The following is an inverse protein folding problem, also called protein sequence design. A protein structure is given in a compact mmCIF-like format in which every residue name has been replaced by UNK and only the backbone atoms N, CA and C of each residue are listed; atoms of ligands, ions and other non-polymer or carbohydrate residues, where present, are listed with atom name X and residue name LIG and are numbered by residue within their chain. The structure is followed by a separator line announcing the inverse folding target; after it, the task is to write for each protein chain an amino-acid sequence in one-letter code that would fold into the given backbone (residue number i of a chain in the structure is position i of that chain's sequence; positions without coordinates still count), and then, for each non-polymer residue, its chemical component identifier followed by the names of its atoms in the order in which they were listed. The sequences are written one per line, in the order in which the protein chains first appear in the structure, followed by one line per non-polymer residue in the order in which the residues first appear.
data_IF_774187238660
#
_entry.id   IF_774187238660
#
_cell.length_a   1.000
_cell.length_b   1.000
_cell.length_c   1.000
_cell.angle_alpha   90.00
_cell.angle_beta   90.00
_cell.angle_gamma   90.00
#
_symmetry.space_group_name_H-M   'P 1'
#
loop_
_entity.id
_entity.type
_entity.pdbx_description
1 polymer ?
#
# COMPACT_ATOMS: atom_id res chain seq x y z
N UNK A 1 -30.55 -6.17 -13.85
CA UNK A 1 -30.94 -5.31 -14.19
C UNK A 1 -30.51 -4.38 -13.52
N UNK A 2 -29.37 -3.20 -14.17
CA UNK A 2 -29.01 -2.23 -12.77
C UNK A 2 -30.48 -1.27 -12.33
N UNK A 3 -29.93 -1.02 -11.24
CA UNK A 3 -31.37 -0.30 -9.86
C UNK A 3 -31.15 1.12 -10.99
N UNK A 4 -30.98 1.69 -11.26
CA UNK A 4 -30.25 2.94 -12.55
C UNK A 4 -31.96 2.67 -12.92
N UNK A 5 -31.58 1.25 -13.94
CA UNK A 5 -32.50 1.26 -14.76
C UNK A 5 -34.05 0.89 -14.66
N UNK A 6 -34.30 0.21 -13.43
CA UNK A 6 -35.15 0.19 -12.80
C UNK A 6 -35.87 1.31 -12.23
N UNK A 7 -35.30 2.31 -11.38
CA UNK A 7 -35.46 3.74 -11.04
C UNK A 7 -35.92 5.23 -12.17
N UNK A 8 -34.83 4.86 -12.72
CA UNK A 8 -34.91 5.66 -14.08
C UNK A 8 -35.35 5.51 -15.32
N UNK A 9 -35.91 4.42 -15.79
CA UNK A 9 -36.19 3.59 -17.13
C UNK A 9 -34.77 3.21 -18.18
N UNK A 10 -34.93 2.67 -19.51
CA UNK A 10 -33.90 2.63 -19.93
C UNK A 10 -33.07 4.10 -20.36
N UNK A 11 -31.59 3.79 -20.51
CA UNK A 11 -30.92 4.89 -20.91
C UNK A 11 -31.25 5.66 -22.41
N UNK A 12 -31.14 7.06 -22.43
CA UNK A 12 -31.75 7.70 -24.20
C UNK A 12 -30.30 7.23 -24.70
N UNK A 13 -30.59 7.13 -26.44
CA UNK A 13 -29.36 6.77 -27.11
C UNK A 13 -28.33 7.58 -27.05
N UNK A 14 -28.23 8.63 -26.58
CA UNK A 14 -26.69 9.31 -26.69
C UNK A 14 -27.48 10.76 -25.57
N UNK A 15 -26.44 11.87 -25.74
CA UNK A 15 -26.32 12.81 -24.69
C UNK A 15 -25.87 13.14 -23.35
N UNK A 16 -26.04 13.87 -22.76
CA UNK A 16 -25.43 13.88 -21.05
C UNK A 16 -26.36 13.15 -20.20
N UNK A 17 -27.37 12.69 -20.15
CA UNK A 17 -28.24 12.03 -19.62
C UNK A 17 -27.73 9.96 -19.80
N UNK A 18 -27.39 9.97 -21.16
CA UNK A 18 -26.51 9.00 -21.39
C UNK A 18 -25.23 8.73 -20.49
N UNK A 19 -24.18 9.81 -20.75
CA UNK A 19 -23.06 9.92 -19.78
C UNK A 19 -23.29 9.49 -18.22
N UNK A 20 -24.15 10.22 -17.73
CA UNK A 20 -24.76 10.30 -15.90
C UNK A 20 -25.14 8.87 -15.91
N UNK A 21 -26.09 8.25 -16.43
CA UNK A 21 -26.59 6.70 -16.57
C UNK A 21 -25.49 5.79 -16.61
N UNK A 22 -24.35 5.95 -17.42
CA UNK A 22 -23.57 4.90 -17.46
C UNK A 22 -22.48 5.12 -16.48
N UNK A 23 -22.42 6.13 -16.19
CA UNK A 23 -21.38 6.86 -14.48
C UNK A 23 -21.95 6.02 -12.87
N UNK A 24 -23.43 6.34 -12.89
CA UNK A 24 -24.33 5.76 -11.95
C UNK A 24 -24.18 3.99 -11.94
N UNK A 25 -24.43 3.73 -13.53
CA UNK A 25 -24.06 2.58 -13.54
C UNK A 25 -22.99 1.49 -13.27
N UNK A 26 -21.93 2.56 -13.17
CA UNK A 26 -20.54 1.96 -13.45
C UNK A 26 -20.62 1.91 -11.75
N UNK A 27 -20.77 3.18 -10.91
CA UNK A 27 -20.80 3.29 -9.54
C UNK A 27 -21.28 2.26 -8.91
N UNK A 28 -22.63 1.96 -9.30
CA UNK A 28 -23.63 1.09 -8.54
C UNK A 28 -22.74 -0.27 -8.81
N UNK A 29 -22.05 -0.88 -9.75
CA UNK A 29 -21.20 -1.81 -9.93
C UNK A 29 -20.31 -2.09 -8.60
N UNK A 30 -19.60 -1.15 -8.46
CA UNK A 30 -18.60 -0.74 -7.78
C UNK A 30 -18.95 -0.80 -6.01
N UNK A 31 -20.37 -0.40 -5.91
CA UNK A 31 -20.97 -0.50 -4.36
C UNK A 31 -21.63 -1.46 -4.25
N UNK A 32 -22.16 -2.13 -5.56
CA UNK A 32 -23.00 -3.30 -4.84
C UNK A 32 -22.27 -4.83 -5.59
N UNK A 33 -20.87 -4.96 -5.70
CA UNK A 33 -20.34 -6.03 -5.45
C UNK A 33 -20.88 -7.35 -3.95
N UNK A 34 -21.63 -7.94 -4.32
CA UNK A 34 -22.40 -9.08 -3.48
C UNK A 34 -21.42 -9.79 -2.55
N UNK A 35 -21.46 -9.40 -1.14
CA UNK A 35 -20.42 -10.71 -0.46
C UNK A 35 -20.51 -11.80 -0.68
N UNK A 36 -19.50 -12.66 -1.54
CA UNK A 36 -19.65 -13.91 -1.82
C UNK A 36 -19.19 -14.39 -3.12
N UNK A 37 -19.62 -13.56 -3.92
CA UNK A 37 -19.74 -13.86 -5.45
C UNK A 37 -18.00 -13.02 -6.14
N UNK A 38 -17.60 -12.07 -5.88
CA UNK A 38 -16.51 -11.45 -5.84
C UNK A 38 -15.21 -10.91 -5.46
N UNK A 39 -14.55 -11.35 -5.34
CA UNK A 39 -13.32 -10.55 -4.53
C UNK A 39 -12.77 -9.66 -5.64
N UNK A 40 -13.02 -8.36 -5.46
CA UNK A 40 -11.60 -6.85 -6.18
C UNK A 40 -10.91 -7.25 -6.72
N UNK A 41 -10.52 -7.63 -7.41
CA UNK A 41 -9.14 -7.56 -8.03
C UNK A 41 -9.07 -5.99 -7.90
N UNK A 42 -7.94 -5.21 -7.97
CA UNK A 42 -7.88 -3.81 -7.88
C UNK A 42 -7.63 -3.72 -9.88
N UNK A 43 -8.26 -3.60 -10.92
CA UNK A 43 -7.51 -3.60 -12.08
C UNK A 43 -8.33 -3.02 -12.69
N UNK A 44 -9.48 -1.99 -12.25
CA UNK A 44 -9.95 -1.07 -12.71
C UNK A 44 -9.23 0.69 -12.33
N UNK A 45 -8.46 0.69 -13.08
CA UNK A 45 -8.00 2.47 -13.52
C UNK A 45 -6.88 2.22 -14.84
N UNK A 46 -6.92 1.25 -15.44
CA UNK A 46 -5.96 0.72 -16.95
C UNK A 46 -6.37 0.55 -17.97
N UNK A 47 -7.27 1.67 -18.74
CA UNK A 47 -7.04 1.02 -20.00
C UNK A 47 -6.13 2.10 -20.98
N UNK A 48 -5.70 1.31 -21.94
CA UNK A 48 -4.96 1.78 -23.19
C UNK A 48 -3.28 2.24 -22.94
N UNK A 49 -2.83 1.04 -22.48
CA UNK A 49 -1.05 0.97 -22.53
C UNK A 49 -0.50 0.06 -21.72
N UNK A 50 -0.64 -1.30 -21.77
CA UNK A 50 -0.29 -2.45 -20.49
C UNK A 50 1.11 -2.27 -20.41
N UNK A 51 1.31 -1.84 -19.23
CA UNK A 51 2.05 -2.41 -17.94
C UNK A 51 1.83 -4.12 -17.79
N UNK A 52 2.81 -4.61 -17.65
CA UNK A 52 2.46 -6.89 -17.38
C UNK A 52 2.73 -6.50 -16.08
N UNK A 53 1.65 -6.40 -15.71
CA UNK A 53 1.73 -7.38 -13.89
C UNK A 53 2.76 -6.64 -12.63
N UNK A 54 1.96 -5.57 -11.81
CA UNK A 54 2.24 -5.69 -10.48
C UNK A 54 0.89 -5.61 -9.79
N UNK A 55 0.76 -6.74 -8.65
CA UNK A 55 -0.32 -7.24 -8.40
C UNK A 55 -0.41 -6.09 -7.05
N UNK A 56 0.41 -5.29 -6.52
CA UNK A 56 0.46 -3.90 -5.80
C UNK A 56 0.72 -2.82 -6.05
N UNK A 57 0.12 -1.40 -5.73
CA UNK A 57 1.02 -0.37 -5.60
C UNK A 57 2.48 0.05 -5.46
N UNK A 58 2.61 -0.55 -4.30
CA UNK A 58 3.94 -1.10 -3.66
C UNK A 58 4.07 -2.44 -2.78
N UNK A 59 5.39 -3.05 -4.02
CA UNK A 59 6.14 -4.22 -4.15
C UNK A 59 6.74 -4.80 -2.52
N UNK A 60 6.94 -3.56 -1.47
CA UNK A 60 7.51 -3.97 -0.62
C UNK A 60 7.70 -5.30 -0.06
N UNK A 61 7.00 -6.29 -0.02
CA UNK A 61 7.12 -7.52 0.04
C UNK A 61 8.04 -7.87 -0.80
N UNK A 62 8.05 -8.01 -2.11
CA UNK A 62 9.09 -8.72 -3.03
C UNK A 62 10.76 -8.26 -2.69
N UNK A 63 10.82 -6.77 -1.92
CA UNK A 63 12.20 -6.40 -1.50
C UNK A 63 12.45 -6.95 -0.13
N UNK A 64 11.67 -7.44 0.39
CA UNK A 64 11.68 -7.73 1.99
C UNK A 64 11.91 -9.52 1.23
N UNK A 65 11.38 -10.31 0.68
CA UNK A 65 11.79 -11.50 0.38
C UNK A 65 12.86 -11.71 -0.29
N UNK A 66 13.37 -10.76 -1.15
CA UNK A 66 14.68 -10.96 -1.19
C UNK A 66 16.11 -11.59 -0.50
N UNK A 67 16.58 -12.63 -1.13
CA UNK A 67 17.37 -13.33 0.11
C UNK A 67 19.06 -12.11 -0.08
N UNK A 68 19.19 -12.31 1.04
CA UNK A 68 20.87 -11.22 1.26
C UNK A 68 21.11 -11.41 2.83
N UNK A 69 22.28 -11.24 3.14
CA UNK A 69 22.94 -11.18 4.12
C UNK A 69 23.29 -9.94 4.66
N UNK A 70 22.80 -8.78 4.34
CA UNK A 70 22.87 -7.59 4.43
C UNK A 70 21.62 -7.25 4.78
N UNK A 71 21.83 -6.13 5.87
CA UNK A 71 20.57 -5.23 6.66
C UNK A 71 19.83 -4.63 5.33
N UNK A 72 18.84 -4.64 4.81
CA UNK A 72 17.98 -3.63 4.07
C UNK A 72 16.88 -2.20 4.74
N UNK A 73 17.44 -1.28 3.85
CA UNK A 73 16.65 -0.28 4.20
C UNK A 73 16.38 -0.02 2.95
N UNK A 74 14.75 0.12 3.40
CA UNK A 74 14.09 0.50 2.16
C UNK A 74 12.88 2.02 2.05
N UNK A 75 13.03 2.58 1.56
CA UNK A 75 12.11 3.63 0.94
C UNK A 75 10.65 3.52 0.18
N UNK A 76 9.65 3.38 0.67
CA UNK A 76 8.73 2.85 0.33
C UNK A 76 7.49 4.39 0.20
N UNK A 77 7.99 5.19 -0.66
CA UNK A 77 6.97 6.48 -1.55
C UNK A 77 5.95 5.62 -1.51
N UNK A 78 4.72 6.17 -0.57
CA UNK A 78 3.30 6.45 -1.00
C UNK A 78 2.57 7.56 -1.60
N UNK A 79 1.85 7.52 -3.02
CA UNK A 79 1.27 8.73 -3.49
C UNK A 79 -0.55 8.45 -3.05
N UNK A 80 -0.66 7.87 -2.66
CA UNK A 80 -1.80 7.58 -2.30
C UNK A 80 -2.67 7.60 -0.67
N UNK A 81 -1.95 8.84 -0.06
CA UNK A 81 -2.78 8.87 1.38
C UNK A 81 -4.02 8.55 1.59
N UNK A 82 -4.06 7.59 2.72
CA UNK A 82 -6.03 7.19 3.08
C UNK A 82 -6.10 8.35 4.10
N UNK A 83 -5.26 9.39 4.59
CA UNK A 83 -5.76 10.48 5.03
C UNK A 83 -6.02 12.16 4.37
N UNK A 84 -7.15 12.53 4.37
CA UNK A 84 -7.28 14.01 3.81
C UNK A 84 -8.37 14.19 3.93
N UNK A 85 -8.96 15.22 3.12
CA UNK A 85 -10.41 16.12 3.43
C UNK A 85 -11.77 15.37 2.90
N UNK A 86 -12.57 15.69 3.27
CA UNK A 86 -13.80 15.64 2.76
C UNK A 86 -13.83 16.39 1.30
N UNK A 87 -14.63 15.14 0.80
CA UNK A 87 -14.54 15.61 -1.25
C UNK A 87 -15.69 16.03 -1.29
N UNK A 88 -15.22 17.48 -1.81
CA UNK A 88 -16.41 19.00 -1.94
C UNK A 88 -17.61 17.98 -3.46
N UNK A 89 -16.75 17.01 -4.07
CA UNK A 89 -17.03 16.99 -5.72
C UNK A 89 -17.50 15.47 -6.09
N UNK A 90 -18.24 14.78 -7.25
CA UNK A 90 -18.24 13.55 -6.99
C UNK A 90 -16.88 12.90 -7.61
N UNK A 91 -16.23 14.31 -8.70
CA UNK A 91 -14.70 13.38 -8.62
C UNK A 91 -13.98 13.32 -8.15
N UNK A 92 -14.06 14.47 -6.81
CA UNK A 92 -12.96 14.23 -5.91
C UNK A 92 -13.55 12.76 -4.92
N UNK A 93 -14.71 12.50 -4.92
CA UNK A 93 -14.84 11.08 -4.31
C UNK A 93 -14.54 10.23 -5.27
N UNK A 94 -14.37 9.73 -5.89
CA UNK A 94 -13.94 8.80 -6.96
C UNK A 94 -12.75 8.64 -6.73
N UNK A 95 -11.91 10.27 -7.09
CA UNK A 95 -10.68 10.19 -6.93
C UNK A 95 -10.16 9.95 -5.20
N UNK A 96 -10.59 10.30 -4.21
CA UNK A 96 -10.36 9.55 -2.94
C UNK A 96 -10.93 8.77 -2.62
N UNK A 97 -11.78 7.62 -3.33
CA UNK A 97 -12.03 6.42 -2.99
C UNK A 97 -10.80 5.83 -3.85
N UNK A 98 -10.66 5.90 -4.66
CA UNK A 98 -8.91 5.37 -5.37
C UNK A 98 -7.91 5.33 -4.17
N UNK A 99 -7.82 6.49 -3.85
CA UNK A 99 -6.66 6.67 -2.78
C UNK A 99 -6.17 5.57 -1.48
N UNK A 100 -7.79 5.53 -1.31
CA UNK A 100 -8.03 5.29 0.13
C UNK A 100 -7.96 3.62 -0.37
N UNK A 101 -8.22 2.81 -1.47
CA UNK A 101 -8.48 1.81 -1.95
C UNK A 101 -7.00 1.18 -2.36
N UNK A 102 -5.96 2.45 -2.67
CA UNK A 102 -5.09 1.94 -2.97
C UNK A 102 -3.67 1.60 -1.92
N UNK A 103 -3.54 3.13 -1.16
CA UNK A 103 -3.04 3.21 0.06
C UNK A 103 -3.43 2.09 1.21
N UNK A 104 -4.95 1.58 1.50
CA UNK A 104 -5.06 0.06 2.21
C UNK A 104 -4.64 -0.78 2.03
N UNK A 105 -4.20 -0.71 0.43
CA UNK A 105 -3.36 -2.14 0.32
C UNK A 105 -1.64 -2.61 0.74
N UNK A 106 -1.39 -1.06 0.08
CA UNK A 106 0.05 -0.99 1.00
C UNK A 106 -0.03 -1.03 2.47
N UNK A 107 -0.83 -0.44 2.98
CA UNK A 107 -1.23 -0.63 4.42
C UNK A 107 -1.22 -1.94 4.64
N UNK A 108 -2.23 -3.12 4.02
CA UNK A 108 -2.33 -3.98 4.62
C UNK A 108 -0.80 -5.02 4.54
N UNK A 109 -0.69 -5.30 3.12
CA UNK A 109 1.03 -5.52 3.08
C UNK A 109 1.80 -5.64 3.80
N UNK A 110 2.11 -4.26 4.43
CA UNK A 110 2.86 -3.81 5.38
C UNK A 110 3.39 -4.32 6.65
N UNK A 111 1.44 -4.50 7.46
CA UNK A 111 1.07 -4.96 8.23
C UNK A 111 0.87 -6.50 8.76
N UNK A 112 0.92 -6.91 7.29
CA UNK A 112 1.15 -8.70 6.79
C UNK A 112 2.55 -9.09 7.13
N UNK A 113 3.25 -8.36 6.37
CA UNK A 113 4.99 -8.32 6.48
C UNK A 113 5.22 -8.23 8.27
N UNK A 114 5.29 -6.89 9.17
CA UNK A 114 5.19 -6.91 10.10
C UNK A 114 4.84 -8.40 11.19
N UNK A 115 4.09 -8.71 10.94
CA UNK A 115 3.24 -9.76 11.60
C UNK A 115 3.97 -10.88 11.36
N UNK A 116 4.33 -11.22 10.22
CA UNK A 116 5.29 -12.43 9.87
C UNK A 116 6.53 -12.39 10.74
N UNK A 117 7.16 -11.25 10.03
CA UNK A 117 8.19 -10.85 10.93
C UNK A 117 8.24 -11.20 12.53
N UNK A 118 7.31 -10.65 12.87
CA UNK A 118 6.84 -11.08 14.56
C UNK A 118 6.57 -12.29 14.84
N UNK A 119 5.95 -13.07 14.24
CA UNK A 119 5.85 -14.36 14.33
C UNK A 119 7.18 -15.30 13.91
N UNK A 120 7.87 -15.40 13.05
CA UNK A 120 9.09 -15.31 12.80
C UNK A 120 10.16 -15.52 14.60
N UNK A 121 10.35 -13.95 14.76
CA UNK A 121 11.08 -13.84 15.95
C UNK A 121 10.48 -14.40 17.04
N UNK A 122 9.22 -14.78 17.17
CA UNK A 122 8.86 -15.72 18.47
C UNK A 122 9.24 -17.01 18.10
N UNK A 123 9.18 -17.68 16.92
CA UNK A 123 9.73 -18.83 16.83
C UNK A 123 11.19 -19.02 17.19
N UNK A 124 11.75 -17.84 16.76
CA UNK A 124 13.16 -18.07 17.30
C UNK A 124 13.50 -17.93 18.95
N UNK A 125 12.78 -17.13 19.54
CA UNK A 125 13.02 -17.18 20.92
C UNK A 125 12.84 -18.81 21.73
N UNK A 126 11.71 -19.32 20.73
CA UNK A 126 11.46 -20.57 20.93
C UNK A 126 12.31 -21.50 21.20
N UNK A 127 12.98 -21.66 19.81
CA UNK A 127 14.08 -22.74 19.48
C UNK A 127 15.41 -22.33 20.61
N UNK A 128 15.51 -21.74 21.30
CA UNK A 128 16.44 -21.06 21.72
C UNK A 128 16.48 -21.12 23.20
N UNK A 129 14.70 -21.52 23.65
CA UNK A 129 14.00 -22.26 24.95
C UNK A 129 14.08 -23.79 24.65
N UNK A 130 14.26 -24.31 23.67
CA UNK A 130 14.39 -25.78 23.54
C UNK A 130 15.32 -26.64 23.69
N UNK A 131 15.45 -27.40 24.64
CA UNK A 131 16.23 -28.30 25.21
C UNK A 131 17.30 -29.18 23.42
N UNK A 132 18.67 -29.08 23.39
CA UNK A 132 19.46 -29.38 22.38
C UNK A 132 18.90 -30.41 21.58
N UNK A 133 18.41 -31.76 22.15
CA UNK A 133 17.86 -32.94 21.79
C UNK A 133 16.53 -32.82 20.97
N UNK A 134 15.78 -31.51 21.58
CA UNK A 134 14.78 -31.48 20.69
C UNK A 134 14.74 -30.47 19.79
N UNK A 135 15.46 -29.57 19.35
CA UNK A 135 15.71 -28.42 18.19
C UNK A 135 16.54 -29.68 17.03
N UNK A 136 17.28 -30.92 17.53
CA UNK A 136 18.06 -31.75 16.73
C UNK A 136 17.12 -32.83 15.78
N UNK A 137 15.40 -32.93 17.01
CA UNK A 137 14.21 -34.13 15.80
C UNK A 137 14.27 -33.27 14.51
N UNK A 138 14.16 -33.70 13.75
CA UNK A 138 14.29 -33.43 12.56
C UNK A 138 12.95 -32.85 11.78
N UNK A 139 11.73 -33.32 12.50
CA UNK A 139 10.18 -32.27 12.35
C UNK A 139 10.32 -30.38 12.62
N UNK A 140 11.23 -30.62 13.87
CA UNK A 140 11.54 -29.73 14.83
C UNK A 140 12.78 -28.18 14.07
N UNK A 141 13.48 -29.75 13.05
CA UNK A 141 15.09 -28.78 12.90
C UNK A 141 14.14 -27.85 11.51
N UNK A 142 13.10 -28.98 10.49
CA UNK A 142 12.83 -28.35 9.67
C UNK A 142 12.09 -26.88 10.30
N UNK A 143 11.18 -26.87 11.09
CA UNK A 143 10.31 -25.84 11.07
C UNK A 143 11.20 -24.62 11.47
N UNK A 144 11.93 -24.85 12.10
CA UNK A 144 13.55 -23.56 12.57
C UNK A 144 13.75 -23.30 11.40
N UNK A 145 13.72 -24.15 10.44
CA UNK A 145 15.17 -24.02 9.23
C UNK A 145 14.01 -22.73 8.61
N UNK A 146 12.80 -23.04 8.20
CA UNK A 146 11.76 -22.45 7.43
C UNK A 146 11.45 -20.99 7.97
N UNK A 147 11.65 -21.11 9.35
CA UNK A 147 11.48 -20.16 10.22
C UNK A 147 13.15 -18.61 9.92
N UNK A 148 13.81 -19.86 10.03
CA UNK A 148 15.01 -18.78 9.90
C UNK A 148 15.77 -18.66 8.29
N UNK A 149 14.77 -19.15 7.41
CA UNK A 149 15.40 -18.95 5.95
C UNK A 149 14.92 -17.76 5.18
N UNK A 150 13.97 -17.28 5.69
CA UNK A 150 13.60 -15.77 4.88
C UNK A 150 13.31 -14.26 6.18
N UNK A 151 14.53 -14.06 5.99
CA UNK A 151 14.01 -12.96 6.81
C UNK A 151 15.46 -12.81 8.11
N UNK A 152 16.17 -13.97 7.97
CA UNK A 152 17.58 -13.53 8.82
C UNK A 152 18.52 -12.46 9.15
N UNK A 153 18.42 -11.80 7.82
CA UNK A 153 18.72 -10.36 7.73
C UNK A 153 17.28 -9.35 8.57
N UNK A 154 18.30 -8.08 9.16
CA UNK A 154 17.28 -7.36 9.81
C UNK A 154 16.97 -6.38 8.30
N UNK A 155 15.75 -5.55 8.68
CA UNK A 155 14.86 -4.72 7.42
C UNK A 155 14.24 -3.45 7.82
N UNK A 156 14.35 -2.30 7.28
CA UNK A 156 13.83 -1.22 7.88
C UNK A 156 13.27 -0.51 6.79
N UNK A 157 11.65 -0.16 6.66
CA UNK A 157 10.74 -0.16 5.82
C UNK A 157 10.99 1.66 6.04
N UNK A 158 10.79 2.40 5.48
CA UNK A 158 10.07 3.77 5.62
C UNK A 158 9.48 4.29 4.66
N UNK A 159 8.41 4.22 4.79
CA UNK A 159 6.86 4.93 4.14
C UNK A 159 7.10 6.17 4.32
N UNK A 160 7.01 6.70 3.01
CA UNK A 160 7.02 8.03 2.79
C UNK A 160 5.75 8.40 2.35
N UNK A 161 4.66 8.94 3.28
CA UNK A 161 3.92 9.67 2.55
C UNK A 161 3.24 10.63 1.79
N UNK A 162 3.15 10.70 0.51
CA UNK A 162 2.94 12.59 0.10
C UNK A 162 1.46 12.45 0.23
N UNK A 163 1.16 13.93 0.66
CA UNK A 163 0.02 14.55 0.82
C UNK A 163 0.01 15.75 0.29
N UNK A 164 -1.22 15.71 -1.03
CA UNK A 164 -1.39 16.80 -1.83
C UNK A 164 -1.60 18.18 -0.79
N UNK A 165 -1.73 19.14 -1.27
CA UNK A 165 -1.51 20.39 -0.59
C UNK A 165 -3.22 20.63 -0.93
N UNK A 166 -4.41 21.05 0.36
CA UNK A 166 -5.33 21.23 0.08
C UNK A 166 -5.85 21.94 -1.26
N UNK A 167 -5.13 23.07 -1.75
CA UNK A 167 -4.91 23.67 -3.07
C UNK A 167 -4.80 23.09 -4.18
N UNK A 168 -4.23 21.99 -4.26
CA UNK A 168 -4.25 20.88 -5.27
C UNK A 168 -5.31 19.53 -5.11
N UNK A 169 -5.89 19.93 -4.47
CA UNK A 169 -6.95 18.88 -3.99
C UNK A 169 -8.48 18.96 -5.17
N UNK A 170 -7.71 18.76 -6.62
CA UNK A 170 -8.58 18.80 -7.66
C UNK A 170 -8.97 17.51 -8.47
N UNK A 171 -9.85 17.54 -9.05
CA UNK A 171 -9.85 15.86 -10.10
C UNK A 171 -8.63 16.19 -11.00
N UNK A 172 -8.17 15.04 -10.97
CA UNK A 172 -6.89 14.73 -11.80
C UNK A 172 -5.41 15.23 -11.56
N UNK A 173 -5.44 15.53 -9.88
CA UNK A 173 -4.38 15.42 -9.11
C UNK A 173 -2.68 14.88 -9.49
N UNK A 174 -3.25 13.67 -9.25
CA UNK A 174 -1.90 12.39 -9.76
C UNK A 174 -1.95 12.54 -10.73
N UNK A 175 -2.41 13.10 -11.97
CA UNK A 175 -1.87 13.30 -13.33
C UNK A 175 -1.24 14.79 -13.51
N UNK A 176 -1.56 15.80 -12.46
CA UNK A 176 -0.97 17.16 -12.63
C UNK A 176 0.19 17.29 -12.91
N UNK A 177 1.13 17.88 -13.96
CA UNK A 177 3.14 17.55 -14.17
C UNK A 177 2.49 18.94 -14.25
N UNK A 178 1.77 20.33 -13.82
CA UNK A 178 1.75 21.16 -14.43
C UNK A 178 2.95 22.17 -13.76
N UNK A 179 3.75 23.39 -14.91
CA UNK A 179 4.62 24.19 -14.10
C UNK A 179 4.65 24.72 -13.00
N UNK A 180 2.83 24.84 -12.69
CA UNK A 180 2.67 26.08 -11.40
C UNK A 180 2.78 24.90 -10.19
N UNK A 181 2.61 23.71 -10.15
CA UNK A 181 2.20 22.80 -8.94
C UNK A 181 3.63 21.89 -8.53
N UNK A 182 4.75 21.95 -9.68
CA UNK A 182 5.64 21.13 -9.45
C UNK A 182 6.94 21.45 -8.69
N UNK A 183 7.06 23.09 -8.70
CA UNK A 183 7.83 23.43 -7.53
C UNK A 183 7.29 22.90 -6.07
N UNK A 184 6.80 23.06 -6.07
CA UNK A 184 5.81 22.63 -4.66
C UNK A 184 5.89 21.48 -3.98
N UNK A 185 5.65 20.70 -5.27
CA UNK A 185 5.65 19.24 -4.71
C UNK A 185 6.97 18.58 -4.74
N UNK A 186 7.77 19.33 -5.83
CA UNK A 186 9.70 18.99 -5.44
C UNK A 186 9.69 19.14 -3.83
N UNK A 187 9.10 20.47 -3.47
CA UNK A 187 9.86 21.13 -2.01
C UNK A 187 9.23 20.19 -1.35
N UNK A 188 7.53 19.50 -1.17
CA UNK A 188 7.32 19.12 -0.26
C UNK A 188 7.84 17.49 -0.08
N UNK A 189 7.92 17.18 -0.83
CA UNK A 189 8.75 15.53 -1.12
C UNK A 189 10.08 15.41 -0.86
N UNK A 190 10.86 16.72 -0.62
CA UNK A 190 12.61 17.21 -0.46
C UNK A 190 12.11 17.09 0.85
N UNK A 191 11.14 17.86 1.43
CA UNK A 191 10.83 17.92 3.14
C UNK A 191 10.84 16.54 3.81
N UNK A 192 9.88 16.02 3.19
CA UNK A 192 9.70 14.20 3.59
C UNK A 192 10.40 14.00 3.60
N UNK A 193 11.32 13.28 3.03
CA UNK A 193 12.55 12.73 2.49
C UNK A 193 13.49 13.25 3.16
N UNK A 194 13.61 14.66 3.73
CA UNK A 194 14.75 14.78 4.94
C UNK A 194 14.27 14.52 6.80
N UNK A 195 12.91 14.43 6.79
CA UNK A 195 12.37 13.86 7.52
C UNK A 195 12.62 12.41 7.95
N UNK A 196 12.37 11.95 6.74
CA UNK A 196 12.39 9.80 6.54
C UNK A 196 14.33 9.75 7.17
N UNK A 197 14.94 10.75 6.13
CA UNK A 197 16.71 10.78 6.96
C UNK A 197 16.68 10.97 8.14
N UNK A 198 16.33 11.89 8.79
CA UNK A 198 16.68 11.87 10.48
C UNK A 198 15.49 10.62 11.39
N UNK A 199 14.68 10.53 10.95
CA UNK A 199 14.50 9.29 11.47
C UNK A 199 14.81 7.93 11.70
N UNK A 200 15.43 7.82 10.36
CA UNK A 200 16.55 6.66 9.90
C UNK A 200 17.93 6.70 11.12
N UNK A 201 18.25 7.83 10.89
CA UNK A 201 20.08 8.34 11.33
C UNK A 201 19.20 8.09 12.67
N UNK A 202 18.14 8.58 13.30
CA UNK A 202 18.15 8.67 15.24
C UNK A 202 17.65 6.94 15.25
N UNK A 203 16.67 5.89 14.83
CA UNK A 203 17.45 4.73 15.04
C UNK A 203 17.98 4.01 14.92
N UNK A 204 19.31 4.53 13.85
CA UNK A 204 20.41 3.67 13.86
C UNK A 204 21.32 4.52 14.96
N UNK A 205 21.57 5.40 15.49
CA UNK A 205 22.03 5.46 16.93
C UNK A 205 21.59 4.99 17.95
N UNK A 206 20.37 4.64 18.33
CA UNK A 206 19.49 4.12 19.30
C UNK A 206 20.66 2.14 19.31
N UNK A 207 20.62 1.95 18.25
CA UNK A 207 21.84 0.47 18.57
C UNK A 207 20.94 -0.61 18.28
N UNK A 208 21.76 -1.93 18.03
CA UNK A 208 21.34 -2.79 17.31
C UNK A 208 19.76 -3.31 17.75
N UNK A 209 18.97 -3.13 16.89
CA UNK A 209 17.67 -4.26 16.21
C UNK A 209 18.09 -6.07 15.53
N UNK A 210 18.40 -6.94 16.86
CA UNK A 210 19.03 -8.08 15.62
C UNK A 210 17.69 -8.43 15.15
N UNK A 211 17.34 -8.93 14.18
CA UNK A 211 16.52 -9.81 13.52
C UNK A 211 15.29 -9.71 13.33
N UNK A 212 14.71 -7.74 13.12
CA UNK A 212 13.14 -8.22 12.63
C UNK A 212 13.12 -6.77 11.56
N UNK A 213 11.67 -6.44 11.65
CA UNK A 213 11.05 -5.50 10.61
C UNK A 213 10.86 -4.42 11.48
N UNK A 214 11.62 -3.40 11.31
CA UNK A 214 11.31 -2.14 11.67
C UNK A 214 10.09 -1.18 10.70
N UNK A 215 9.45 -0.30 11.10
CA UNK A 215 8.26 0.37 10.04
C UNK A 215 8.57 1.62 10.70
N UNK A 216 8.68 2.85 9.90
CA UNK A 216 8.74 4.11 9.93
C UNK A 216 7.90 4.97 9.17
N UNK A 217 6.68 5.37 9.18
CA UNK A 217 5.97 6.42 8.77
C UNK A 217 6.17 7.69 8.91
N UNK A 218 6.38 8.30 7.84
CA UNK A 218 6.72 9.67 7.54
C UNK A 218 5.59 9.98 6.80
N UNK A 219 4.24 11.50 7.33
CA UNK A 219 3.61 11.66 6.08
C UNK A 219 4.27 13.25 6.18
N UNK A 220 4.36 13.95 5.17
CA UNK A 220 4.25 15.65 5.30
C UNK A 220 2.96 15.98 4.77
#
# INVERSE_FOLDING_TARGET
MPVTSFLFGPPPAAGAWRKLHNEASGLQTLLFGRRGLFRPKPALLVEEGAAPGLPTNMPVDLMLDEPGDADLVCFAVELFAMEGGLPQSLGAAVSRAAEIALGNQTRQIVEGREREHRSRALVQRLAEALPPERREDPDVASILAEAGSRGARSATVVRVTHRASPDEAHPGESVDFSPATLPDRWEAGAHSMREALRRLEAESAEGDKSGGLVIHDVGG
#
